data_IF_301757367741
#
_entry.id   IF_301757367741
#
_cell.length_a   1.000
_cell.length_b   1.000
_cell.length_c   1.000
_cell.angle_alpha   90.00
_cell.angle_beta   90.00
_cell.angle_gamma   90.00
#
_symmetry.space_group_name_H-M   'P 1'
#
loop_
_entity.id
_entity.type
_entity.pdbx_description
1 polymer ?
#
# COMPACT_ATOMS: atom_id res chain seq x y z
N UNK A 1 12.90 5.92 7.38
CA UNK A 1 11.58 5.53 6.53
C UNK A 1 10.48 5.07 7.25
N UNK A 2 9.61 5.24 7.28
CA UNK A 2 8.22 4.82 7.44
C UNK A 2 7.95 2.88 6.59
N UNK A 3 7.11 2.38 6.30
CA UNK A 3 6.90 1.03 5.75
C UNK A 3 5.98 2.01 4.23
N UNK A 4 5.14 3.04 5.32
CA UNK A 4 4.17 3.75 3.85
C UNK A 4 4.84 4.85 3.38
N UNK A 5 6.24 5.36 3.65
CA UNK A 5 6.70 6.55 2.82
C UNK A 5 7.83 5.09 1.95
N UNK A 6 8.05 4.23 2.12
CA UNK A 6 8.88 3.21 1.38
C UNK A 6 7.82 2.77 0.24
N UNK A 7 6.53 2.86 0.35
CA UNK A 7 5.69 2.37 -0.48
C UNK A 7 5.48 3.40 -1.25
N UNK A 8 5.04 4.92 -0.83
CA UNK A 8 4.98 6.09 -1.77
C UNK A 8 6.29 5.98 -2.51
N UNK A 9 6.98 6.13 -2.26
CA UNK A 9 8.23 5.99 -3.49
C UNK A 9 8.34 5.25 -4.03
N UNK A 10 8.18 3.92 -4.17
CA UNK A 10 8.21 3.05 -4.89
C UNK A 10 7.06 3.30 -5.80
N UNK A 11 5.98 3.36 -5.85
CA UNK A 11 5.12 3.74 -6.79
C UNK A 11 5.29 4.95 -7.43
N UNK A 12 5.56 6.06 -6.32
CA UNK A 12 6.03 7.64 -7.61
C UNK A 12 7.14 7.16 -8.39
N UNK A 13 7.98 6.48 -8.29
CA UNK A 13 9.15 6.09 -9.05
C UNK A 13 8.47 5.46 -10.47
N UNK A 14 7.64 4.56 -10.43
CA UNK A 14 6.70 4.30 -11.86
C UNK A 14 5.79 5.14 -12.03
N UNK A 15 4.86 5.55 -11.67
CA UNK A 15 4.34 6.77 -12.20
C UNK A 15 4.65 8.38 -11.34
N UNK A 16 4.44 9.49 -11.49
CA UNK A 16 4.75 10.46 -10.70
C UNK A 16 2.97 10.47 -10.05
N UNK A 17 3.12 10.86 -8.57
CA UNK A 17 1.81 11.23 -7.83
C UNK A 17 2.01 11.92 -7.13
N UNK A 18 1.09 13.02 -6.41
CA UNK A 18 1.19 13.51 -5.44
C UNK A 18 1.40 13.17 -3.86
N UNK A 19 1.49 13.77 -2.75
CA UNK A 19 1.09 13.28 -2.06
C UNK A 19 -0.18 13.35 -1.65
N UNK A 20 -1.11 14.25 -2.29
CA UNK A 20 -2.31 14.76 -2.03
C UNK A 20 -3.18 13.16 -2.83
N UNK A 21 -2.86 13.33 -3.80
CA UNK A 21 -3.51 11.97 -4.78
C UNK A 21 -2.85 10.46 -4.06
N UNK A 22 -1.92 10.40 -3.93
CA UNK A 22 -1.49 9.11 -2.54
C UNK A 22 -2.68 8.97 -1.64
N UNK A 23 -3.03 9.87 -1.05
CA UNK A 23 -3.67 9.94 0.23
C UNK A 23 -5.08 9.53 -0.02
N UNK A 24 -5.91 10.60 -0.98
CA UNK A 24 -7.10 10.25 -1.55
C UNK A 24 -7.64 9.07 -2.10
N UNK A 25 -6.77 8.79 -3.65
CA UNK A 25 -6.85 7.90 -4.25
C UNK A 25 -6.16 6.82 -4.25
N UNK A 26 -5.17 6.52 -3.53
CA UNK A 26 -4.70 5.32 -3.06
C UNK A 26 -4.80 4.63 -1.53
N UNK A 27 -4.82 5.58 -0.33
CA UNK A 27 -5.11 5.73 0.77
C UNK A 27 -6.38 5.39 1.01
N UNK A 28 -7.49 5.96 0.14
CA UNK A 28 -8.93 6.58 0.72
C UNK A 28 -8.97 7.19 1.85
N UNK A 29 -7.87 8.20 1.84
CA UNK A 29 -8.30 9.39 3.24
C UNK A 29 -8.60 10.43 2.78
N UNK A 30 -8.08 11.35 3.78
CA UNK A 30 -8.07 13.13 3.19
C UNK A 30 -7.19 13.61 3.01
N UNK A 31 -7.03 14.50 2.28
CA UNK A 31 -5.75 15.00 1.24
C UNK A 31 -4.34 14.90 2.03
N UNK A 32 -4.66 15.63 3.57
CA UNK A 32 -3.52 15.67 4.36
C UNK A 32 -3.28 14.23 5.05
N UNK A 33 -3.31 13.03 4.63
CA UNK A 33 -3.67 11.98 5.57
C UNK A 33 -2.07 11.50 5.45
N UNK A 34 -1.29 11.50 4.77
CA UNK A 34 0.12 10.87 4.51
C UNK A 34 0.75 11.75 4.60
N UNK A 35 1.06 12.82 4.72
CA UNK A 35 1.65 14.21 4.65
C UNK A 35 2.15 14.47 6.20
N UNK A 36 0.50 14.70 7.02
CA UNK A 36 0.56 14.14 8.30
C UNK A 36 0.88 13.01 9.15
N UNK A 37 1.04 12.01 8.27
CA UNK A 37 1.58 10.76 9.14
C UNK A 37 2.84 11.10 9.05
N UNK A 38 3.86 11.60 7.44
CA UNK A 38 5.11 11.06 7.33
C UNK A 38 5.55 12.46 8.16
N UNK A 39 5.19 13.20 8.37
CA UNK A 39 6.07 14.26 9.29
C UNK A 39 5.91 13.74 10.98
N UNK A 40 5.01 12.93 11.60
CA UNK A 40 5.05 12.00 12.39
C UNK A 40 5.52 10.87 12.47
N UNK A 41 5.85 10.31 12.08
CA UNK A 41 6.66 8.93 11.44
C UNK A 41 5.54 7.64 11.98
N UNK A 42 4.55 8.13 11.65
CA UNK A 42 3.43 7.00 11.73
C UNK A 42 3.12 6.44 10.66
N UNK A 43 2.69 5.32 10.87
CA UNK A 43 2.31 4.39 9.67
C UNK A 43 1.05 4.30 9.33
N UNK A 44 0.49 4.34 8.11
CA UNK A 44 -1.13 4.26 7.64
C UNK A 44 -1.89 2.87 8.00
N UNK A 45 -3.16 3.50 8.51
CA UNK A 45 -3.70 2.54 8.97
C UNK A 45 -4.16 0.64 8.82
N UNK A 46 -4.42 -0.30 8.85
CA UNK A 46 -4.60 -0.91 8.45
C UNK A 46 -6.16 -0.98 7.31
N UNK A 47 -6.94 -0.06 7.29
CA UNK A 47 -8.04 0.38 6.58
C UNK A 47 -7.15 0.96 5.49
N UNK A 48 -6.06 1.52 5.70
CA UNK A 48 -5.82 2.16 4.51
C UNK A 48 -4.83 1.58 3.41
N UNK A 49 -3.98 0.44 4.31
CA UNK A 49 -3.42 -0.39 3.52
C UNK A 49 -4.14 -0.86 2.49
N UNK A 50 -5.28 -2.00 3.00
CA UNK A 50 -6.07 -1.97 2.37
C UNK A 50 -6.77 -1.81 1.04
N UNK A 51 -7.25 -0.83 1.52
CA UNK A 51 -7.57 -0.06 0.33
C UNK A 51 -6.43 0.21 -0.75
N UNK A 52 -5.14 0.25 -0.24
CA UNK A 52 -3.56 0.42 -1.49
C UNK A 52 -3.79 -0.43 -2.19
N UNK A 53 -3.59 -1.85 -1.49
CA UNK A 53 -3.53 -3.30 -2.11
C UNK A 53 -4.67 -3.20 -2.86
N UNK A 54 -5.51 -2.54 -2.63
CA UNK A 54 -7.15 -3.05 -4.25
C UNK A 54 -6.33 -2.41 -5.26
N UNK A 55 -5.64 -0.75 -4.81
CA UNK A 55 -5.51 -0.31 -5.53
C UNK A 55 -4.82 -0.28 -6.77
N UNK A 56 -2.94 -0.68 -5.76
CA UNK A 56 -2.18 -1.49 -6.57
C UNK A 56 -2.64 -2.56 -7.53
N UNK A 57 -3.55 -3.11 -7.24
CA UNK A 57 -3.88 -4.85 -7.89
C UNK A 57 -5.27 -4.32 -9.34
N UNK A 58 -5.67 -3.09 -8.74
CA UNK A 58 -6.80 -2.41 -10.08
C UNK A 58 -5.82 -1.72 -10.71
N UNK A 59 -4.97 -1.63 -10.74
CA UNK A 59 -3.74 -1.09 -11.59
C UNK A 59 -3.04 -2.02 -12.46
N UNK A 60 -2.76 -2.97 -11.94
CA UNK A 60 -1.87 -4.35 -12.62
C UNK A 60 -3.21 -4.73 -13.26
N UNK A 61 -4.61 -4.66 -13.65
CA UNK A 61 -5.60 -5.38 -13.85
C UNK A 61 -6.13 -4.40 -14.90
N UNK A 62 -5.89 -2.95 -14.73
CA UNK A 62 -6.01 -2.20 -16.27
C UNK A 62 -4.82 -2.48 -17.05
N UNK A 63 -3.47 -2.16 -16.55
CA UNK A 63 -2.26 -2.70 -17.95
C UNK A 63 -2.61 -3.97 -18.83
N UNK A 64 -2.49 -4.81 -17.79
CA UNK A 64 -2.87 -6.14 -18.53
C UNK A 64 -3.97 -6.02 -19.24
N UNK A 65 -5.16 -5.65 -18.98
CA UNK A 65 -6.37 -5.75 -19.81
C UNK A 65 -6.31 -4.76 -21.53
N UNK A 66 -5.49 -4.07 -21.42
CA UNK A 66 -5.63 -2.50 -22.50
C UNK A 66 -4.51 -2.89 -23.25
N UNK A 67 -3.27 -4.69 -23.08
CA UNK A 67 -2.74 -4.71 -24.08
C UNK A 67 -1.79 -5.98 -23.90
N UNK A 68 -1.49 -6.62 -24.80
CA UNK A 68 -0.23 -7.97 -24.80
C UNK A 68 1.15 -7.28 -24.84
N UNK A 69 1.21 -5.99 -24.70
CA UNK A 69 2.57 -5.33 -25.11
C UNK A 69 3.37 -5.76 -23.91
N UNK A 70 4.61 -5.87 -24.14
CA UNK A 70 5.96 -6.17 -22.88
C UNK A 70 6.04 -5.34 -22.32
N UNK A 71 6.24 -4.05 -22.40
CA UNK A 71 6.15 -2.58 -21.40
C UNK A 71 4.88 -2.87 -20.51
N UNK A 72 3.99 -3.01 -21.15
CA UNK A 72 2.91 -2.82 -19.79
C UNK A 72 2.43 -4.39 -19.08
N UNK A 73 2.82 -5.34 -19.60
CA UNK A 73 2.51 -6.20 -18.34
C UNK A 73 3.81 -6.30 -17.21
N UNK A 74 5.36 -5.66 -18.07
CA UNK A 74 6.38 -5.46 -16.85
C UNK A 74 5.53 -4.58 -15.83
N UNK A 75 5.29 -3.81 -16.19
CA UNK A 75 4.93 -2.53 -15.40
C UNK A 75 3.43 -2.66 -14.33
N UNK A 76 3.05 -3.79 -15.11
CA UNK A 76 1.93 -4.37 -14.45
C UNK A 76 2.09 -5.67 -12.81
N UNK A 77 3.41 -6.30 -13.68
CA UNK A 77 3.95 -6.95 -12.59
C UNK A 77 4.70 -6.09 -11.34
N UNK A 78 5.21 -5.17 -11.33
CA UNK A 78 6.10 -4.21 -10.52
C UNK A 78 4.58 -3.78 -9.62
N UNK A 79 3.61 -3.03 -10.24
CA UNK A 79 2.53 -3.04 -9.06
C UNK A 79 1.88 -4.29 -8.32
N UNK A 80 1.93 -5.58 -9.28
CA UNK A 80 1.55 -6.62 -8.13
C UNK A 80 2.69 -6.95 -7.65
N UNK A 81 3.89 -6.79 -7.43
CA UNK A 81 4.82 -7.60 -6.73
C UNK A 81 4.64 -6.23 -5.35
N UNK A 82 4.36 -4.61 -5.67
CA UNK A 82 4.49 -3.91 -4.38
C UNK A 82 3.32 -4.00 -3.52
N UNK A 83 1.74 -4.48 -4.51
CA UNK A 83 1.07 -5.05 -3.64
C UNK A 83 1.28 -5.98 -2.29
N UNK A 84 2.10 -7.19 -2.79
CA UNK A 84 2.54 -8.32 -1.88
C UNK A 84 3.14 -7.77 -1.14
N UNK A 85 3.82 -6.61 -0.90
CA UNK A 85 4.82 -6.24 -0.02
C UNK A 85 3.44 -5.28 1.13
N UNK A 86 2.37 -4.56 0.91
CA UNK A 86 1.61 -4.11 1.32
C UNK A 86 0.56 -5.69 1.90
N UNK A 87 0.07 -6.25 0.99
CA UNK A 87 -0.53 -7.83 2.18
C UNK A 87 0.70 -8.37 3.17
N UNK A 88 1.94 -8.17 2.97
CA UNK A 88 2.86 -9.19 3.69
C UNK A 88 2.83 -8.11 5.12
N UNK A 89 2.79 -6.88 4.87
CA UNK A 89 2.53 -5.93 6.21
C UNK A 89 1.24 -5.79 7.21
N UNK A 90 0.24 -6.10 6.20
CA UNK A 90 -0.89 -6.12 6.79
C UNK A 90 -1.00 -7.81 7.67
N UNK A 91 -0.86 -9.06 6.80
CA UNK A 91 -0.57 -10.04 7.76
C UNK A 91 -0.04 -10.47 8.79
N UNK A 92 1.25 -9.33 8.75
CA UNK A 92 2.59 -9.53 9.61
C UNK A 92 1.87 -8.78 11.08
N UNK A 93 0.96 -7.92 10.25
CA UNK A 93 -0.10 -7.10 11.83
C UNK A 93 -0.64 -7.78 12.32
N UNK A 94 -1.11 -8.48 11.20
CA UNK A 94 -2.52 -9.59 11.93
C UNK A 94 -1.36 -10.28 12.86
N UNK A 95 -0.93 -10.89 12.58
CA UNK A 95 0.04 -11.90 13.41
C UNK A 95 0.37 -11.43 14.44
N UNK A 96 1.21 -10.51 14.43
CA UNK A 96 1.56 -10.02 15.70
C UNK A 96 0.14 -9.15 17.11
N UNK A 97 -1.02 -9.07 16.24
CA UNK A 97 -2.07 -8.93 17.34
C UNK A 97 -2.74 -10.15 17.39
N UNK A 98 -2.94 -10.95 16.89
CA UNK A 98 -3.67 -12.06 17.53
C UNK A 98 -2.14 -13.14 18.46
N UNK A 99 -0.73 -12.77 18.38
CA UNK A 99 -0.17 -13.35 19.80
C UNK A 99 -0.01 -12.18 20.67
N UNK A 100 -0.66 -11.29 20.62
CA UNK A 100 -0.48 -10.10 21.81
C UNK A 100 -1.90 -10.75 22.53
N UNK A 101 -2.98 -10.93 21.84
CA UNK A 101 -4.42 -11.47 22.11
C UNK A 101 -4.31 -12.52 22.70
N UNK A 102 -3.63 -13.63 23.10
CA UNK A 102 -3.62 -15.12 23.22
C UNK A 102 -2.55 -14.91 24.49
N UNK A 103 -2.06 -13.89 24.84
CA UNK A 103 -1.13 -13.72 26.13
C UNK A 103 -1.52 -12.86 27.22
N UNK A 104 -2.44 -11.93 26.75
CA UNK A 104 -3.18 -11.56 27.03
C UNK A 104 -4.22 -12.57 28.25
N UNK A 105 -5.07 -13.32 27.08
CA UNK A 105 -5.77 -14.48 27.77
C UNK A 105 -5.34 -15.40 28.90
N UNK A 106 -3.95 -15.57 28.64
CA UNK A 106 -3.52 -16.35 29.78
C UNK A 106 -3.02 -15.97 31.00
N UNK A 107 -3.47 -14.74 31.04
CA UNK A 107 -3.05 -14.06 32.79
C UNK A 107 -4.36 -14.37 33.04
#
# INVERSE_FOLDING_TARGET
MTFTENIYKQINSLSPITTDDFSIYWLGQSRSYYSSNKARELEASNSALVKLMNKLLEQRDVLMTKNSHQFLISLAQKYEMIAKQVGGEIANRSIKSSIANEKVRRI
#
